data_IF_131786961529
#
_entry.id   IF_131786961529
#
_cell.length_a   1.000
_cell.length_b   1.000
_cell.length_c   1.000
_cell.angle_alpha   90.00
_cell.angle_beta   90.00
_cell.angle_gamma   90.00
#
_symmetry.space_group_name_H-M   'P 1'
#
loop_
_entity.id
_entity.type
_entity.pdbx_description
1 polymer ?
#
# COMPACT_ATOMS: atom_id res chain seq x y z
N UNK A 1 19.85 16.04 -14.93
CA UNK A 1 18.49 15.89 -14.82
C UNK A 1 18.48 15.33 -13.74
N UNK A 2 17.82 15.79 -12.67
CA UNK A 2 17.56 15.65 -10.96
C UNK A 2 16.45 15.35 -11.01
N UNK A 3 16.35 14.14 -10.94
CA UNK A 3 15.19 13.27 -10.89
C UNK A 3 14.39 13.49 -9.28
N UNK A 4 13.98 14.33 -9.34
CA UNK A 4 13.27 14.15 -7.43
C UNK A 4 12.22 13.65 -7.67
N UNK A 5 12.82 13.02 -6.50
CA UNK A 5 11.56 11.96 -6.10
C UNK A 5 11.18 12.12 -4.81
N UNK A 6 9.87 12.86 -4.88
CA UNK A 6 9.56 13.07 -3.24
C UNK A 6 8.42 11.76 -2.80
N UNK A 7 8.48 11.41 -1.64
CA UNK A 7 8.22 10.07 -0.50
C UNK A 7 7.04 10.64 -0.35
N UNK A 8 5.68 10.54 0.21
CA UNK A 8 4.62 10.66 1.21
C UNK A 8 4.15 9.26 1.45
N UNK A 9 4.40 8.98 3.09
CA UNK A 9 4.12 8.63 3.86
C UNK A 9 2.94 8.87 4.58
N UNK A 10 1.92 7.81 4.97
CA UNK A 10 0.88 7.92 5.95
C UNK A 10 0.24 6.55 6.62
N UNK A 11 -0.03 6.57 7.51
CA UNK A 11 -0.49 5.07 8.05
C UNK A 11 -1.98 5.15 8.56
N UNK A 12 -2.37 3.85 8.04
CA UNK A 12 -3.82 3.78 8.15
C UNK A 12 -3.73 2.13 8.39
N UNK A 13 -4.59 2.05 9.26
CA UNK A 13 -4.89 0.85 9.77
C UNK A 13 -5.71 -0.43 8.64
N UNK A 14 -4.58 -1.44 8.87
CA UNK A 14 -4.96 -2.19 7.47
C UNK A 14 -6.20 -3.05 7.32
N UNK A 15 -7.29 -2.75 7.96
CA UNK A 15 -8.41 -3.39 8.16
C UNK A 15 -9.23 -2.21 7.74
N UNK A 16 -8.98 -0.68 7.65
CA UNK A 16 -9.72 0.56 7.38
C UNK A 16 -9.82 0.87 6.09
N UNK A 17 -10.45 -0.19 5.58
CA UNK A 17 -10.48 -0.05 3.78
C UNK A 17 -10.91 1.05 3.02
N UNK A 18 -12.19 1.42 3.63
CA UNK A 18 -12.69 2.78 3.31
C UNK A 18 -12.08 4.22 3.51
N UNK A 19 -11.05 4.18 5.07
CA UNK A 19 -10.25 5.35 5.05
C UNK A 19 -9.06 5.02 3.86
N UNK A 20 -8.85 3.37 3.33
CA UNK A 20 -7.77 3.55 2.73
C UNK A 20 -7.84 4.46 1.70
N UNK A 21 -8.86 4.07 1.12
CA UNK A 21 -9.22 4.60 -0.69
C UNK A 21 -9.61 6.02 -0.47
N UNK A 22 -9.99 6.47 0.35
CA UNK A 22 -10.01 8.01 0.74
C UNK A 22 -9.05 8.85 0.99
N UNK A 23 -8.23 8.18 1.41
CA UNK A 23 -6.71 8.71 1.40
C UNK A 23 -6.32 8.38 -0.22
N UNK A 24 -6.05 7.63 -0.87
CA UNK A 24 -5.91 7.16 -1.83
C UNK A 24 -6.20 8.27 -3.24
N UNK A 25 -7.22 8.28 -2.80
CA UNK A 25 -8.12 9.37 -3.86
C UNK A 25 -7.43 10.63 -3.59
N UNK A 26 -6.91 11.43 -2.43
CA UNK A 26 -6.74 12.41 -2.03
C UNK A 26 -5.38 12.04 -2.50
N UNK A 27 -4.27 11.31 -2.49
CA UNK A 27 -3.08 11.39 -2.79
C UNK A 27 -3.08 11.36 -4.74
N UNK A 28 -4.02 11.05 -4.93
CA UNK A 28 -4.13 10.80 -6.50
C UNK A 28 -4.22 12.40 -7.09
N UNK A 29 -5.04 12.95 -6.47
CA UNK A 29 -5.63 14.53 -6.72
C UNK A 29 -4.66 14.94 -6.88
N UNK A 30 -3.83 15.14 -5.48
CA UNK A 30 -2.44 15.47 -5.36
C UNK A 30 -1.13 15.30 -6.05
N UNK A 31 -1.54 14.53 -6.93
CA UNK A 31 -0.11 13.93 -8.17
C UNK A 31 0.79 12.86 -7.86
N UNK A 32 -0.10 12.10 -6.88
CA UNK A 32 0.76 11.10 -6.92
C UNK A 32 0.78 10.15 -8.08
N UNK A 33 1.66 9.74 -8.18
CA UNK A 33 1.67 9.13 -9.58
C UNK A 33 2.07 6.84 -9.40
N UNK A 34 2.16 6.99 -8.13
CA UNK A 34 2.40 5.38 -7.68
C UNK A 34 1.77 5.23 -5.84
N UNK A 35 1.06 4.51 -5.75
CA UNK A 35 1.11 4.20 -4.54
C UNK A 35 1.52 2.31 -4.02
N UNK A 36 2.05 2.32 -3.12
CA UNK A 36 2.71 1.38 -2.80
C UNK A 36 2.45 1.09 -1.06
N UNK A 37 1.74 0.21 -1.27
CA UNK A 37 1.13 -0.77 0.20
C UNK A 37 1.98 -1.19 1.01
N UNK A 38 2.16 -1.35 2.74
CA UNK A 38 2.62 -1.93 3.37
C UNK A 38 2.12 -3.54 3.03
N UNK A 39 2.86 -4.42 3.46
CA UNK A 39 2.38 -6.38 3.17
C UNK A 39 1.16 -6.65 4.20
N UNK A 40 1.00 -5.50 5.04
CA UNK A 40 -0.05 -6.14 6.22
C UNK A 40 -1.54 -5.51 5.12
N UNK A 41 -1.39 -4.96 3.92
CA UNK A 41 -3.09 -4.79 3.27
C UNK A 41 -3.08 -5.99 2.49
N UNK A 42 -2.41 -6.64 1.84
CA UNK A 42 -1.96 -8.16 1.64
C UNK A 42 -2.85 -8.07 -0.54
N UNK A 43 -2.91 -8.98 -1.27
CA UNK A 43 -3.27 -8.77 -2.70
C UNK A 43 -4.68 -8.10 -2.57
N UNK A 44 -5.46 -8.32 -1.67
CA UNK A 44 -7.04 -7.68 -1.68
C UNK A 44 -6.81 -6.60 -1.30
N UNK A 45 -5.89 -5.94 -0.48
CA UNK A 45 -6.02 -4.46 -0.12
C UNK A 45 -5.48 -3.53 -1.61
N UNK A 46 -4.34 -4.12 -2.14
CA UNK A 46 -4.37 -3.50 -4.05
C UNK A 46 -4.96 -3.88 -4.82
N UNK A 47 -6.09 -4.56 -5.02
CA UNK A 47 -6.93 -4.61 -5.74
C UNK A 47 -8.07 -3.86 -5.60
N UNK A 48 -8.50 -3.15 -3.91
CA UNK A 48 -9.56 -2.48 -3.67
C UNK A 48 -9.68 -1.21 -4.05
N UNK A 49 -7.89 -0.92 -3.37
CA UNK A 49 -7.34 0.17 -3.14
C UNK A 49 -7.64 0.55 -5.03
N UNK A 50 -7.13 0.39 -6.13
CA UNK A 50 -6.89 0.66 -7.40
C UNK A 50 -8.12 0.50 -7.89
N UNK A 51 -9.26 -0.09 -7.24
CA UNK A 51 -10.67 -0.20 -8.09
C UNK A 51 -10.97 1.23 -7.46
N UNK A 52 -10.88 1.43 -6.13
CA UNK A 52 -11.15 2.75 -5.66
C UNK A 52 -10.68 4.02 -6.00
N UNK A 53 -9.87 4.32 -6.28
CA UNK A 53 -9.38 4.88 -7.11
C UNK A 53 -9.16 5.41 -8.61
N UNK A 54 -10.16 4.11 -9.53
CA UNK A 54 -10.49 4.10 -10.96
C UNK A 54 -9.04 3.50 -11.43
N UNK A 55 -8.48 3.10 -11.16
CA UNK A 55 -7.23 2.82 -11.94
C UNK A 55 -6.32 3.88 -12.63
N UNK A 56 -6.25 5.05 -11.80
CA UNK A 56 -5.73 6.24 -12.28
C UNK A 56 -3.91 6.30 -12.37
N UNK A 57 -3.73 5.39 -11.63
CA UNK A 57 -2.22 5.24 -11.47
C UNK A 57 -2.14 3.66 -10.85
N UNK A 58 -1.09 3.38 -11.30
CA UNK A 58 -0.27 1.72 -10.24
C UNK A 58 -0.54 1.86 -8.69
N UNK A 59 -1.06 0.98 -8.11
CA UNK A 59 -1.14 0.36 -7.14
C UNK A 59 -0.21 -0.92 -6.70
N UNK A 60 0.98 -1.31 -6.07
CA UNK A 60 1.75 -1.86 -5.65
C UNK A 60 1.45 -2.73 -4.26
N UNK A 61 2.06 -3.42 -3.76
CA UNK A 61 2.48 -3.99 -2.50
C UNK A 61 3.33 -4.95 -2.21
N UNK A 62 4.08 -4.39 -0.98
CA UNK A 62 5.58 -5.02 -0.55
C UNK A 62 5.16 -6.36 -0.38
N UNK A 63 5.57 -7.20 -0.73
CA UNK A 63 4.86 -9.02 -0.14
C UNK A 63 6.59 -9.44 0.59
N UNK A 64 6.50 -10.12 1.57
CA UNK A 64 7.97 -10.68 2.62
C UNK A 64 7.83 -11.81 1.25
N UNK A 65 9.67 -11.87 0.98
CA UNK A 65 9.79 -13.05 0.62
C UNK A 65 9.67 -14.62 1.48
N UNK A 66 9.87 -15.88 0.95
CA UNK A 66 9.33 -17.12 1.45
C UNK A 66 10.68 -17.18 2.32
N UNK A 67 12.04 -16.32 2.27
CA UNK A 67 12.72 -16.54 3.52
C UNK A 67 12.27 -15.59 5.18
N UNK A 68 11.10 -15.00 4.39
CA UNK A 68 11.10 -14.33 5.96
C UNK A 68 9.98 -15.07 6.43
N UNK A 69 9.23 -16.16 6.14
CA UNK A 69 8.28 -16.74 6.13
C UNK A 69 8.57 -17.31 8.15
N UNK A 70 9.70 -18.28 8.38
CA UNK A 70 10.32 -18.55 9.48
C UNK A 70 10.42 -17.57 10.76
N UNK A 71 10.63 -16.48 10.67
CA UNK A 71 11.04 -15.68 11.23
C UNK A 71 9.61 -14.22 11.80
N UNK A 72 8.40 -14.44 10.72
CA UNK A 72 7.48 -14.24 11.21
C UNK A 72 6.41 -15.08 12.02
N UNK A 73 6.71 -16.43 11.40
CA UNK A 73 5.98 -17.36 12.53
C UNK A 73 6.22 -17.63 13.93
N UNK A 74 7.59 -17.35 14.22
CA UNK A 74 8.14 -17.22 15.39
C UNK A 74 7.88 -15.85 16.39
N UNK A 75 7.38 -15.02 15.64
CA UNK A 75 6.36 -13.61 16.40
C UNK A 75 5.27 -13.92 16.18
N UNK A 76 4.16 -14.65 15.76
CA UNK A 76 3.32 -15.21 16.03
C UNK A 76 2.69 -16.48 16.72
N UNK A 77 3.70 -16.91 17.90
CA UNK A 77 3.67 -18.22 18.44
C UNK A 77 3.57 -17.42 19.54
N UNK A 78 2.99 -16.83 20.23
CA UNK A 78 2.21 -16.81 21.65
C UNK A 78 1.97 -18.35 22.04
#
# INVERSE_FOLDING_TARGET
MRYLFVLTSVGIATNDWDQAIEVAKKLVANGVQLIELCGGFGPMGVAKISEGIGHKIPVGGVLYGGEAYQPILDLLKD
#
